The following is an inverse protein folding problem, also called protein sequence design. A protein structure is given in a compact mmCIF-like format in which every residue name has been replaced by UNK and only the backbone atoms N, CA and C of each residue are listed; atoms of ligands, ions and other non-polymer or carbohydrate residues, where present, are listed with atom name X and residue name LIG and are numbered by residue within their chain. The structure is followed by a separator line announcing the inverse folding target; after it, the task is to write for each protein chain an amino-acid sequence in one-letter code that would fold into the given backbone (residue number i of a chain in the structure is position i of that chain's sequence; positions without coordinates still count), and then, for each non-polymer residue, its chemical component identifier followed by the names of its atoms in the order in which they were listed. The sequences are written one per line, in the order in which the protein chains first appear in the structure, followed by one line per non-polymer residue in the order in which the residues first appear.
data_IF_872092671906
#
_entry.id   IF_872092671906
#
_cell.length_a   1.000
_cell.length_b   1.000
_cell.length_c   1.000
_cell.angle_alpha   90.00
_cell.angle_beta   90.00
_cell.angle_gamma   90.00
#
_symmetry.space_group_name_H-M   'P 1'
#
loop_
_entity.id
_entity.type
_entity.pdbx_description
1 polymer ?
#
# COMPACT_ATOMS: atom_id res chain seq x y z
N UNK A 1 21.03 32.11 18.29
CA UNK A 1 21.86 31.36 18.68
C UNK A 1 22.11 30.35 19.33
N UNK A 2 21.59 29.27 18.87
CA UNK A 2 22.89 28.05 18.10
C UNK A 2 23.20 27.49 19.91
N UNK A 3 22.45 26.16 20.10
CA UNK A 3 22.89 25.26 20.02
C UNK A 3 22.52 24.32 19.47
N UNK A 4 22.97 23.65 17.90
CA UNK A 4 22.48 22.74 16.77
C UNK A 4 22.80 21.75 17.48
N UNK A 5 21.47 20.90 17.52
CA UNK A 5 21.49 19.71 18.25
C UNK A 5 22.03 18.62 17.66
N UNK A 6 23.66 18.46 17.51
CA UNK A 6 24.72 17.22 17.40
C UNK A 6 23.97 16.02 17.27
N UNK A 7 23.12 15.90 18.73
CA UNK A 7 22.63 14.56 19.05
C UNK A 7 21.75 14.18 18.49
N UNK A 8 20.94 14.52 17.22
CA UNK A 8 19.78 14.29 16.70
C UNK A 8 20.36 14.06 15.54
N UNK A 9 21.43 14.72 14.77
CA UNK A 9 22.14 14.44 13.72
C UNK A 9 23.30 12.95 13.80
N UNK A 10 23.93 12.82 14.94
CA UNK A 10 24.47 11.74 15.01
C UNK A 10 23.33 10.41 15.13
N UNK A 11 22.35 10.36 15.21
CA UNK A 11 21.33 9.23 15.81
C UNK A 11 20.49 9.53 14.32
N UNK A 12 20.71 10.51 13.33
CA UNK A 12 20.18 10.27 11.98
C UNK A 12 21.08 9.81 11.24
N UNK A 13 22.78 10.22 11.31
CA UNK A 13 23.40 9.08 10.75
C UNK A 13 23.40 7.84 11.26
N UNK A 14 23.34 7.17 12.56
CA UNK A 14 23.25 5.88 12.94
C UNK A 14 21.89 5.13 12.15
N UNK A 15 20.96 5.89 12.28
CA UNK A 15 19.62 5.05 11.74
C UNK A 15 19.38 4.99 10.17
N UNK A 16 20.19 5.82 9.17
CA UNK A 16 20.58 5.67 7.95
C UNK A 16 21.36 4.73 7.43
N UNK A 17 22.58 4.95 7.90
CA UNK A 17 23.86 3.77 7.49
C UNK A 17 23.45 2.37 7.21
N UNK A 18 22.41 1.61 8.23
CA UNK A 18 22.03 0.59 7.53
C UNK A 18 21.87 0.08 6.43
N UNK A 19 20.71 1.14 6.22
CA UNK A 19 19.77 1.34 4.91
C UNK A 19 20.62 1.55 3.68
N UNK A 20 21.52 2.63 3.67
CA UNK A 20 22.78 3.22 2.53
C UNK A 20 23.03 1.72 2.35
N UNK A 21 24.09 1.20 3.46
CA UNK A 21 24.78 0.15 3.06
C UNK A 21 23.91 -1.14 2.21
N UNK A 22 22.57 -1.26 2.19
CA UNK A 22 21.72 -2.51 2.03
C UNK A 22 21.37 -1.84 0.93
N UNK A 23 21.74 -0.56 0.71
CA UNK A 23 21.34 -0.20 -1.68
C UNK A 23 22.28 0.33 -2.18
N UNK A 24 23.30 0.48 -1.72
CA UNK A 24 25.00 0.53 -2.64
C UNK A 24 25.08 -0.99 -3.25
N UNK A 25 24.63 -2.01 -2.33
CA UNK A 25 24.85 -3.27 -2.66
C UNK A 25 24.19 -3.59 -3.71
N UNK A 26 23.07 -2.96 -4.16
CA UNK A 26 21.63 -3.35 -4.72
C UNK A 26 21.97 -2.75 -6.25
N UNK A 27 22.54 -1.37 -6.21
CA UNK A 27 22.92 -0.82 -7.34
C UNK A 27 23.39 -1.11 -8.68
N UNK A 28 24.67 -2.12 -8.16
CA UNK A 28 25.60 -3.19 -8.89
C UNK A 28 24.84 -3.90 -10.13
N UNK A 29 23.88 -3.84 -10.22
CA UNK A 29 23.34 -5.21 -10.49
C UNK A 29 22.44 -4.67 -11.69
N UNK A 30 22.52 -3.37 -12.15
CA UNK A 30 20.96 -2.99 -12.70
C UNK A 30 21.75 -2.45 -14.21
N UNK A 31 22.97 -2.77 -14.49
CA UNK A 31 23.29 -1.70 -15.86
C UNK A 31 23.47 -3.35 -16.75
N UNK A 32 22.65 -2.92 -17.87
CA UNK A 32 23.34 -3.34 -19.31
C UNK A 32 22.43 -3.25 -20.24
N UNK A 33 22.55 -2.81 -21.80
CA UNK A 33 21.51 -2.99 -22.97
C UNK A 33 21.42 -3.98 -23.56
N UNK A 34 19.25 -3.42 -23.67
CA UNK A 34 18.67 -4.03 -25.03
C UNK A 34 19.41 -3.92 -26.26
N UNK A 35 19.47 -5.46 -26.97
CA UNK A 35 19.76 -5.53 -28.45
C UNK A 35 18.65 -6.98 -29.06
N UNK A 36 17.72 -6.26 -29.97
CA UNK A 36 17.24 -7.41 -30.54
C UNK A 36 17.11 -7.40 -31.84
N UNK A 37 17.57 -8.33 -32.55
CA UNK A 37 17.35 -7.86 -34.37
C UNK A 37 16.68 -9.82 -34.58
N UNK A 38 15.75 -9.90 -35.19
CA UNK A 38 15.25 -11.03 -35.46
C UNK A 38 15.32 -11.30 -37.37
N UNK A 39 15.75 -12.20 -37.85
CA UNK A 39 15.97 -12.75 -39.32
C UNK A 39 15.21 -13.64 -40.05
N UNK A 40 13.64 -13.43 -40.69
CA UNK A 40 13.44 -14.49 -41.24
C UNK A 40 14.32 -15.32 -42.02
N UNK A 41 13.89 -16.29 -42.51
CA UNK A 41 13.65 -16.38 -43.74
C UNK A 41 12.39 -17.92 -44.30
N UNK A 42 11.73 -17.34 -45.40
CA UNK A 42 10.94 -18.46 -46.59
C UNK A 42 11.37 -19.17 -47.18
N UNK A 43 11.05 -20.39 -47.88
CA UNK A 43 11.22 -21.09 -49.04
C UNK A 43 9.98 -21.81 -49.84
N UNK A 44 10.22 -21.52 -50.84
CA UNK A 44 9.24 -21.82 -51.80
C UNK A 44 9.07 -22.88 -52.62
N UNK A 45 8.71 -23.01 -53.51
CA UNK A 45 7.74 -24.44 -53.98
C UNK A 45 7.89 -25.09 -55.50
N UNK A 46 7.86 -26.43 -55.86
CA UNK A 46 7.42 -26.68 -57.52
C UNK A 46 8.26 -28.12 -57.55
N UNK A 47 7.13 -28.87 -57.91
CA UNK A 47 6.65 -29.48 -59.23
C UNK A 47 8.00 -30.50 -59.83
N UNK A 48 7.31 -31.65 -59.94
CA UNK A 48 8.17 -32.37 -61.36
C UNK A 48 6.84 -33.76 -61.90
N UNK A 49 6.70 -33.73 -63.02
CA UNK A 49 5.95 -35.24 -63.68
C UNK A 49 6.71 -36.73 -64.46
N UNK A 50 6.10 -37.36 -64.41
CA UNK A 50 5.79 -37.91 -65.84
C UNK A 50 5.03 -39.45 -66.28
N UNK A 51 4.32 -39.55 -66.82
CA UNK A 51 3.65 -40.71 -67.29
C UNK A 51 4.32 -41.79 -68.06
N UNK A 52 3.22 -42.67 -68.22
CA UNK A 52 3.75 -44.16 -69.30
C UNK A 52 2.97 -45.60 -68.87
N UNK A 53 1.85 -46.17 -69.68
CA UNK A 53 1.46 -46.93 -70.25
C UNK A 53 1.15 -48.64 -69.49
N UNK A 54 -0.08 -49.24 -69.39
CA UNK A 54 -0.06 -50.28 -70.37
C UNK A 54 0.45 -51.53 -70.40
N UNK A 55 -0.12 -52.78 -69.82
CA UNK A 55 -0.20 -54.28 -70.37
C UNK A 55 -0.67 -55.30 -69.31
N UNK A 56 -1.89 -56.04 -69.50
CA UNK A 56 -2.05 -57.20 -68.82
C UNK A 56 -1.61 -58.68 -68.74
N UNK A 57 -1.03 -58.97 -67.84
CA UNK A 57 -0.98 -60.96 -67.27
C UNK A 57 -0.75 -60.98 -65.41
N UNK A 58 -1.32 -60.01 -65.00
CA UNK A 58 -0.77 -60.16 -63.36
C UNK A 58 -1.85 -59.95 -62.86
N UNK A 59 -3.39 -60.00 -62.84
CA UNK A 59 -4.19 -59.56 -62.16
C UNK A 59 -4.01 -59.58 -60.51
N UNK A 60 -3.77 -61.41 -59.92
CA UNK A 60 -3.40 -61.32 -58.67
C UNK A 60 -2.14 -61.40 -58.29
N UNK A 61 -1.19 -61.35 -59.26
CA UNK A 61 -0.12 -60.27 -58.73
C UNK A 61 0.68 -59.08 -59.09
N UNK A 62 -0.70 -58.58 -59.32
CA UNK A 62 -0.43 -56.86 -59.00
C UNK A 62 -1.53 -57.02 -58.61
N UNK A 63 -2.39 -57.64 -58.10
CA UNK A 63 -3.76 -56.80 -56.65
C UNK A 63 -2.39 -57.28 -55.60
N UNK A 64 -1.83 -57.96 -55.39
CA UNK A 64 -1.01 -58.42 -53.62
C UNK A 64 0.25 -57.10 -54.05
N UNK A 65 0.92 -57.04 -55.39
CA UNK A 65 2.03 -55.87 -55.37
C UNK A 65 1.25 -54.36 -55.33
N UNK A 66 0.03 -54.39 -55.77
CA UNK A 66 -0.37 -53.04 -55.68
C UNK A 66 -1.25 -52.23 -54.45
N UNK A 67 -1.48 -53.98 -53.08
CA UNK A 67 -1.74 -53.60 -51.65
C UNK A 67 -0.44 -53.40 -51.41
N UNK A 68 0.63 -54.37 -51.49
CA UNK A 68 2.18 -54.01 -50.89
C UNK A 68 2.53 -52.53 -51.04
N UNK A 69 2.53 -52.18 -52.67
CA UNK A 69 2.84 -50.94 -52.65
C UNK A 69 2.37 -50.06 -52.30
N UNK A 70 0.86 -50.40 -51.87
CA UNK A 70 -0.08 -48.92 -51.17
C UNK A 70 0.31 -49.23 -49.82
N UNK A 71 0.56 -50.49 -48.92
CA UNK A 71 1.18 -50.56 -47.64
C UNK A 71 2.15 -49.44 -47.28
N UNK A 72 3.29 -49.94 -48.14
CA UNK A 72 4.62 -49.44 -47.98
C UNK A 72 4.55 -48.34 -48.51
N UNK A 73 4.11 -47.28 -49.27
CA UNK A 73 3.61 -45.83 -49.47
C UNK A 73 3.08 -45.46 -47.98
N UNK A 74 2.25 -45.75 -47.35
CA UNK A 74 1.35 -45.45 -46.34
C UNK A 74 2.02 -45.64 -45.12
N UNK A 75 3.25 -46.68 -44.92
CA UNK A 75 4.00 -46.74 -43.84
C UNK A 75 4.82 -45.80 -44.44
N UNK A 76 5.55 -45.38 -45.24
CA UNK A 76 6.36 -44.30 -45.80
C UNK A 76 5.89 -43.01 -45.37
N UNK A 77 5.11 -42.68 -45.77
CA UNK A 77 3.91 -41.52 -45.21
C UNK A 77 4.11 -41.23 -44.08
N UNK A 78 3.78 -42.74 -43.46
CA UNK A 78 3.23 -42.09 -41.26
C UNK A 78 4.48 -42.03 -40.96
N UNK A 79 5.79 -42.66 -41.87
CA UNK A 79 7.40 -42.75 -41.14
C UNK A 79 7.74 -41.10 -40.98
N UNK A 80 7.58 -40.32 -42.16
CA UNK A 80 7.53 -38.73 -42.57
C UNK A 80 6.86 -38.26 -41.38
N UNK A 81 5.34 -38.51 -41.35
CA UNK A 81 4.97 -37.77 -40.63
C UNK A 81 5.37 -37.64 -39.02
N UNK A 82 5.65 -38.95 -38.67
CA UNK A 82 6.51 -39.34 -37.06
C UNK A 82 7.88 -38.76 -37.11
N UNK A 83 8.18 -38.14 -38.17
CA UNK A 83 8.93 -37.60 -38.24
C UNK A 83 9.47 -36.03 -38.16
N UNK A 84 7.99 -35.65 -38.55
CA UNK A 84 7.94 -34.21 -38.69
C UNK A 84 7.34 -33.87 -37.31
N UNK A 85 6.40 -34.92 -37.08
CA UNK A 85 6.12 -34.31 -35.27
C UNK A 85 7.10 -34.63 -34.44
N UNK A 86 7.83 -35.58 -34.29
CA UNK A 86 9.10 -35.55 -33.30
C UNK A 86 9.58 -34.17 -33.37
N UNK A 87 10.05 -33.65 -34.90
CA UNK A 87 10.95 -32.25 -34.51
C UNK A 87 10.13 -31.50 -34.31
N UNK A 88 8.97 -31.17 -34.73
CA UNK A 88 7.56 -30.12 -34.24
C UNK A 88 7.72 -30.18 -32.30
N UNK A 89 7.88 -31.25 -31.79
CA UNK A 89 7.92 -31.72 -30.26
C UNK A 89 8.97 -31.29 -29.46
N UNK A 90 10.10 -31.56 -30.30
CA UNK A 90 11.58 -31.01 -30.30
C UNK A 90 11.74 -29.61 -29.75
N UNK A 91 11.47 -28.82 -31.09
CA UNK A 91 11.24 -27.46 -31.30
C UNK A 91 10.41 -26.59 -30.60
N UNK A 92 8.78 -27.21 -30.09
CA UNK A 92 8.10 -26.68 -29.13
C UNK A 92 8.45 -26.85 -27.71
N UNK A 93 9.50 -27.72 -27.23
CA UNK A 93 9.81 -28.19 -25.92
C UNK A 93 11.11 -26.95 -25.65
N UNK A 94 12.39 -26.87 -26.94
CA UNK A 94 13.19 -25.40 -26.66
C UNK A 94 12.56 -24.52 -26.45
N UNK A 95 10.82 -24.17 -27.59
CA UNK A 95 10.57 -22.89 -27.18
C UNK A 95 10.25 -22.79 -25.67
N UNK A 96 9.36 -23.97 -25.07
CA UNK A 96 8.68 -23.53 -23.64
C UNK A 96 9.74 -23.57 -22.70
N UNK A 97 10.87 -24.15 -23.06
CA UNK A 97 12.31 -24.48 -21.88
C UNK A 97 12.87 -22.98 -21.75
N UNK A 98 13.25 -22.70 -23.66
CA UNK A 98 13.82 -20.55 -23.47
C UNK A 98 12.56 -19.88 -22.70
N UNK A 99 11.60 -19.88 -22.97
CA UNK A 99 10.63 -19.14 -22.73
C UNK A 99 10.30 -19.27 -20.73
N UNK A 100 10.98 -20.05 -20.18
CA UNK A 100 9.91 -20.64 -18.91
C UNK A 100 11.86 -20.35 -17.84
N UNK A 101 13.14 -20.72 -19.08
CA UNK A 101 14.23 -19.26 -18.44
C UNK A 101 13.72 -17.92 -18.89
N UNK A 102 13.35 -17.31 -19.50
CA UNK A 102 13.29 -15.79 -19.40
C UNK A 102 12.11 -15.37 -18.22
N UNK A 103 10.95 -16.36 -18.36
CA UNK A 103 10.23 -16.01 -17.17
C UNK A 103 10.88 -15.77 -15.76
N UNK A 104 11.77 -17.18 -15.22
CA UNK A 104 12.39 -16.95 -13.95
C UNK A 104 13.61 -15.47 -14.06
N UNK A 105 13.97 -15.33 -15.49
CA UNK A 105 14.98 -14.18 -14.87
C UNK A 105 14.04 -12.74 -15.00
N UNK A 106 13.33 -12.92 -15.42
CA UNK A 106 12.16 -11.68 -15.38
C UNK A 106 11.36 -11.45 -13.89
N UNK A 107 11.28 -12.47 -13.48
CA UNK A 107 10.79 -12.66 -11.82
C UNK A 107 11.79 -12.15 -11.07
N UNK A 108 12.96 -12.88 -11.59
CA UNK A 108 14.32 -12.57 -10.36
C UNK A 108 14.70 -10.45 -10.58
N UNK A 109 14.69 -10.22 -11.71
CA UNK A 109 14.57 -8.78 -11.74
C UNK A 109 13.29 -8.02 -11.14
N UNK A 110 11.89 -7.93 -11.43
CA UNK A 110 10.89 -7.78 -10.79
C UNK A 110 11.54 -7.99 -9.34
N UNK A 111 11.50 -8.79 -8.49
CA UNK A 111 11.74 -9.69 -6.89
C UNK A 111 12.60 -8.42 -6.92
N UNK A 112 13.62 -7.96 -7.79
CA UNK A 112 15.13 -7.22 -7.17
C UNK A 112 14.34 -5.25 -6.97
N UNK A 113 14.08 -5.07 -8.75
CA UNK A 113 13.03 -3.99 -8.17
C UNK A 113 12.22 -3.35 -7.56
N UNK A 114 11.33 -4.68 -6.86
CA UNK A 114 10.37 -4.14 -5.91
C UNK A 114 10.98 -3.93 -4.32
N UNK A 115 12.45 -5.00 -4.29
CA UNK A 115 13.03 -5.01 -3.00
C UNK A 115 13.93 -3.28 -3.03
N UNK A 116 14.77 -2.83 -4.10
CA UNK A 116 15.14 -1.78 -4.11
C UNK A 116 14.31 -0.22 -4.04
N UNK A 117 13.23 -0.02 -4.73
CA UNK A 117 11.64 0.35 -4.69
C UNK A 117 11.39 0.82 -3.30
N UNK A 118 11.08 -0.49 -2.25
CA UNK A 118 10.59 -0.24 -1.20
C UNK A 118 12.12 0.31 -0.01
N UNK A 119 13.16 -0.63 -0.60
CA UNK A 119 14.05 0.64 0.17
C UNK A 119 14.45 1.96 0.17
N UNK A 120 14.37 2.12 -1.21
CA UNK A 120 14.91 3.95 -1.32
C UNK A 120 13.49 4.55 -0.92
N UNK A 121 12.05 3.89 -1.29
CA UNK A 121 10.72 4.93 -0.48
C UNK A 121 10.89 4.68 1.14
N UNK A 122 11.36 3.60 1.87
CA UNK A 122 11.90 3.64 3.16
C UNK A 122 12.40 5.08 3.92
N UNK A 123 13.82 5.28 3.13
CA UNK A 123 14.80 6.15 3.32
C UNK A 123 14.27 7.20 2.74
N UNK A 124 13.74 7.58 1.90
CA UNK A 124 13.18 9.17 1.25
C UNK A 124 11.79 9.40 2.17
N UNK A 125 10.65 8.08 2.43
CA UNK A 125 9.97 8.63 3.58
C UNK A 125 9.78 8.92 4.78
N UNK A 126 11.18 8.39 5.20
CA UNK A 126 11.86 8.68 6.72
C UNK A 126 12.29 10.21 6.56
N UNK A 127 13.22 10.56 5.81
CA UNK A 127 13.63 11.92 5.14
C UNK A 127 13.01 13.16 4.86
N UNK A 128 11.84 12.29 4.34
CA UNK A 128 10.54 13.36 4.11
C UNK A 128 10.18 13.66 5.36
N UNK A 129 9.84 12.71 6.44
CA UNK A 129 8.95 12.89 7.41
C UNK A 129 9.76 14.31 8.27
N UNK A 130 11.04 13.96 8.44
CA UNK A 130 12.08 14.48 9.13
C UNK A 130 11.80 15.98 9.01
N UNK A 131 11.95 16.27 7.49
CA UNK A 131 11.99 17.52 7.10
C UNK A 131 10.36 18.61 7.32
N UNK A 132 9.40 17.49 7.18
CA UNK A 132 7.55 17.59 7.16
C UNK A 132 7.91 18.38 8.94
N UNK A 133 8.51 18.29 9.58
CA UNK A 133 8.66 18.90 11.32
C UNK A 133 8.94 20.18 11.05
N UNK A 134 9.64 20.84 10.37
CA UNK A 134 9.76 22.10 9.95
C UNK A 134 8.75 22.70 9.12
N UNK A 135 7.49 23.96 10.14
CA UNK A 135 6.56 24.54 9.07
C UNK A 135 6.54 25.04 7.93
N UNK A 136 8.02 26.03 7.62
CA UNK A 136 8.14 26.44 6.73
C UNK A 136 8.08 25.22 5.39
N UNK A 137 8.80 24.09 5.40
CA UNK A 137 8.77 23.00 4.49
C UNK A 137 7.33 22.80 3.90
N UNK A 138 6.46 22.47 4.86
CA UNK A 138 5.29 22.45 4.95
C UNK A 138 4.72 23.44 4.24
N UNK A 139 4.84 24.80 4.40
CA UNK A 139 4.10 26.14 3.46
C UNK A 139 4.48 26.17 2.20
N UNK A 140 6.42 25.70 2.15
CA UNK A 140 6.28 25.69 0.40
C UNK A 140 5.48 24.60 0.05
N UNK A 141 5.79 23.10 0.58
CA UNK A 141 4.98 21.99 -0.03
C UNK A 141 3.55 22.21 -0.50
N UNK A 142 2.18 23.24 0.70
CA UNK A 142 1.06 23.57 0.55
C UNK A 142 1.18 24.71 -0.39
N UNK A 143 2.23 25.45 -0.77
CA UNK A 143 2.04 26.64 -1.77
C UNK A 143 2.20 26.13 -2.72
N UNK A 144 3.39 25.76 -3.18
CA UNK A 144 4.27 25.29 -4.80
C UNK A 144 3.51 24.03 -4.85
N UNK A 145 3.91 23.35 -4.39
CA UNK A 145 3.98 21.14 -5.06
C UNK A 145 2.16 20.94 -4.27
N UNK A 146 1.32 21.99 -4.24
CA UNK A 146 0.23 21.12 -4.16
C UNK A 146 -0.18 19.75 -4.56
N UNK A 147 -0.43 19.56 -5.92
CA UNK A 147 -0.33 18.65 -7.06
C UNK A 147 0.58 17.10 -6.39
N UNK A 148 1.81 17.47 -6.08
CA UNK A 148 2.93 16.38 -5.45
C UNK A 148 2.39 15.70 -4.23
N UNK A 149 1.85 16.71 -3.36
CA UNK A 149 0.95 16.34 -1.67
C UNK A 149 -0.52 15.68 -2.30
N UNK A 150 -1.01 16.06 -2.69
CA UNK A 150 -1.67 15.27 -4.32
C UNK A 150 -1.94 13.69 -4.30
N UNK A 151 -0.89 13.70 -4.85
CA UNK A 151 -0.12 12.84 -5.43
C UNK A 151 0.31 11.62 -4.54
N UNK A 152 0.92 12.43 -3.80
CA UNK A 152 1.53 11.54 -2.04
C UNK A 152 0.08 11.42 -1.31
N UNK A 153 -0.75 11.90 -1.30
CA UNK A 153 -2.00 11.40 -0.45
C UNK A 153 -2.63 10.03 -1.41
N UNK A 154 -2.65 10.18 -2.38
CA UNK A 154 -3.55 8.88 -3.14
C UNK A 154 -2.21 7.61 -3.23
N UNK A 155 -1.39 7.92 -2.73
CA UNK A 155 -0.05 6.83 -2.75
C UNK A 155 -0.49 5.99 -1.40
N UNK A 156 -0.36 7.25 -0.64
CA UNK A 156 -0.72 6.38 1.02
C UNK A 156 -2.13 6.03 1.66
N UNK A 157 -3.27 6.61 0.74
CA UNK A 157 -5.09 5.77 0.50
C UNK A 157 -4.45 4.34 0.14
N UNK A 158 -3.36 3.98 -0.45
CA UNK A 158 -3.30 2.73 -1.49
C UNK A 158 -2.74 1.92 -0.19
N UNK A 159 -1.18 2.16 0.72
CA UNK A 159 -0.48 2.20 1.05
C UNK A 159 -0.88 1.59 2.26
N UNK A 160 -2.13 2.53 3.63
CA UNK A 160 -2.25 2.26 4.66
C UNK A 160 -3.80 1.37 4.40
N UNK A 161 -4.19 1.11 3.31
CA UNK A 161 -5.70 0.15 3.49
C UNK A 161 -4.88 -1.38 3.12
N UNK A 162 -3.76 -1.25 2.70
CA UNK A 162 -3.02 -2.23 2.12
C UNK A 162 -2.50 -3.21 3.86
N UNK A 163 -1.95 -2.11 3.96
CA UNK A 163 -0.73 -2.47 5.39
C UNK A 163 -2.09 -2.79 6.77
N UNK A 164 -3.37 -2.35 6.91
CA UNK A 164 -4.37 -2.37 7.47
C UNK A 164 -4.58 -4.06 7.37
N UNK A 165 -4.92 -4.25 5.70
CA UNK A 165 -5.34 -5.51 5.38
C UNK A 165 -4.38 -6.72 5.52
N UNK A 166 -3.46 -6.57 5.52
CA UNK A 166 -2.05 -7.36 5.75
C UNK A 166 -2.37 -7.42 6.64
N UNK A 167 -2.47 -7.05 8.11
CA UNK A 167 -1.87 -7.31 9.78
C UNK A 167 -3.40 -7.15 10.00
N UNK A 168 -4.60 -7.48 9.75
CA UNK A 168 -5.58 -7.68 10.12
C UNK A 168 -5.98 -8.03 11.74
N UNK A 169 -5.00 -9.21 12.12
CA UNK A 169 -5.18 -9.95 13.17
C UNK A 169 -4.49 -9.35 14.13
N UNK A 170 -2.72 -8.50 13.63
CA UNK A 170 -1.89 -8.60 14.77
C UNK A 170 -0.73 -7.41 13.67
N UNK A 171 -0.39 -6.53 14.23
CA UNK A 171 0.43 -5.69 14.03
C UNK A 171 1.90 -6.53 14.21
N UNK A 172 2.91 -6.47 12.69
CA UNK A 172 4.42 -6.12 13.15
C UNK A 172 4.92 -5.46 14.61
N UNK A 173 5.79 -5.99 14.81
CA UNK A 173 6.57 -5.20 15.87
C UNK A 173 6.96 -4.28 15.44
N UNK A 174 6.92 -3.05 16.23
CA UNK A 174 7.47 -1.48 15.90
C UNK A 174 8.67 -1.37 15.02
N UNK A 175 9.37 -1.99 15.47
CA UNK A 175 10.90 -1.90 14.64
C UNK A 175 11.12 -2.74 13.04
N UNK A 176 9.96 -3.47 12.81
CA UNK A 176 9.33 -3.84 11.76
C UNK A 176 9.92 -2.61 10.78
N UNK A 177 10.34 -2.66 9.08
CA UNK A 177 10.45 -1.55 8.28
C UNK A 177 9.26 -1.24 7.60
N UNK A 178 8.00 -1.94 7.32
CA UNK A 178 6.99 -1.90 7.09
C UNK A 178 6.20 -1.09 8.26
N UNK A 179 6.29 -1.37 9.45
CA UNK A 179 5.45 -0.54 10.76
C UNK A 179 6.33 0.88 10.38
N UNK A 180 7.34 1.06 10.53
CA UNK A 180 8.04 2.53 10.54
C UNK A 180 8.09 3.59 9.28
N UNK A 181 7.61 2.45 8.27
CA UNK A 181 7.28 3.12 6.49
C UNK A 181 5.83 3.80 6.82
N UNK A 182 5.35 2.92 7.46
CA UNK A 182 3.68 3.56 7.94
C UNK A 182 3.77 4.56 8.72
N UNK A 183 4.58 4.61 9.56
CA UNK A 183 4.84 5.89 10.86
C UNK A 183 5.48 7.18 10.08
N UNK A 184 6.34 6.60 9.09
CA UNK A 184 6.42 7.87 8.59
C UNK A 184 5.63 8.67 7.73
N UNK A 185 4.64 8.18 6.71
CA UNK A 185 4.01 8.33 6.21
C UNK A 185 2.83 9.26 6.79
N UNK A 186 2.26 8.37 7.84
CA UNK A 186 1.15 9.70 8.66
C UNK A 186 1.74 10.10 9.11
N UNK A 187 2.98 10.31 9.85
CA UNK A 187 3.83 11.33 10.34
C UNK A 187 3.86 12.27 9.40
N UNK A 188 4.15 12.69 8.29
CA UNK A 188 4.21 13.77 7.45
C UNK A 188 2.98 13.97 7.57
N UNK A 189 1.59 13.18 6.78
CA UNK A 189 0.01 13.78 7.16
C UNK A 189 0.00 14.42 8.03
N UNK A 190 0.61 14.02 9.72
CA UNK A 190 0.64 14.78 11.06
C UNK A 190 0.94 15.68 10.95
N UNK A 191 2.27 15.99 10.49
CA UNK A 191 2.93 17.56 10.57
C UNK A 191 1.94 18.39 9.42
N UNK A 192 1.70 17.83 8.27
CA UNK A 192 0.90 18.74 7.13
C UNK A 192 -0.41 19.39 7.85
N UNK A 193 -1.33 18.71 8.51
CA UNK A 193 -2.57 18.90 9.51
C UNK A 193 -1.85 19.72 10.35
N UNK A 194 -0.84 20.26 11.13
CA UNK A 194 -0.85 21.37 12.18
C UNK A 194 -1.01 22.48 11.49
N UNK A 195 -0.11 22.89 10.43
CA UNK A 195 -0.83 24.03 9.62
C UNK A 195 -2.20 24.57 9.42
N UNK A 196 -2.79 25.38 9.55
CA UNK A 196 -4.25 25.76 8.72
C UNK A 196 -4.68 25.46 7.17
N UNK A 197 -3.81 26.12 6.70
CA UNK A 197 -3.96 25.32 5.04
C UNK A 197 -3.35 23.91 4.83
N UNK A 198 -2.89 23.39 5.71
CA UNK A 198 -2.69 21.91 5.57
C UNK A 198 -4.17 21.32 5.93
N UNK A 199 -4.61 21.74 6.94
CA UNK A 199 -6.18 21.27 7.36
C UNK A 199 -6.98 21.64 6.38
N UNK A 200 -7.02 22.64 5.82
CA UNK A 200 -7.97 22.83 4.36
C UNK A 200 -7.82 22.37 3.33
N UNK A 201 -6.33 21.72 3.27
CA UNK A 201 -5.99 21.37 1.67
C UNK A 201 -6.27 19.44 2.08
N UNK A 202 -6.45 19.00 3.60
CA UNK A 202 -6.69 17.69 3.52
C UNK A 202 -8.39 17.79 3.47
N UNK A 203 -9.22 19.00 3.22
CA UNK A 203 -10.50 18.24 3.43
C UNK A 203 -10.87 19.08 2.18
N UNK A 204 -10.14 19.45 0.91
CA UNK A 204 -10.80 20.26 0.07
C UNK A 204 -10.36 19.50 -1.33
N UNK A 205 -8.89 18.54 -0.70
CA UNK A 205 -8.31 17.44 -2.39
C UNK A 205 -9.25 16.61 -2.07
N UNK A 206 -9.68 15.95 -3.23
CA UNK A 206 -10.11 14.68 -3.05
C UNK A 206 -9.37 13.48 -2.42
N UNK A 207 -8.26 13.28 -2.99
CA UNK A 207 -7.17 12.46 -1.95
C UNK A 207 -7.06 12.50 -0.34
N UNK A 208 -7.18 13.88 -0.08
CA UNK A 208 -7.20 14.08 1.62
C UNK A 208 -8.11 13.57 2.45
N UNK A 209 -9.16 13.96 1.52
CA UNK A 209 -10.83 13.34 2.00
C UNK A 209 -10.50 11.89 1.85
N UNK A 210 -10.64 11.34 1.10
CA UNK A 210 -10.34 10.10 0.94
C UNK A 210 -9.45 9.46 2.18
N UNK A 211 -8.16 9.99 2.20
CA UNK A 211 -7.48 9.84 3.44
C UNK A 211 -8.45 10.00 4.94
N UNK A 212 -8.70 10.91 4.88
CA UNK A 212 -9.94 11.13 6.56
C UNK A 212 -10.38 10.21 6.67
N UNK A 213 -10.94 9.99 5.62
CA UNK A 213 -12.12 8.80 5.59
C UNK A 213 -11.79 7.46 5.84
N UNK A 214 -10.41 7.12 5.61
CA UNK A 214 -10.03 5.75 5.33
C UNK A 214 -9.53 5.85 7.09
N UNK A 215 -9.18 6.43 7.70
CA UNK A 215 -8.44 6.81 9.01
C UNK A 215 -10.10 6.94 9.69
N UNK A 216 -10.73 7.20 9.55
CA UNK A 216 -12.19 7.41 10.46
C UNK A 216 -12.34 5.88 10.37
N UNK A 217 -12.70 5.57 9.52
CA UNK A 217 -13.25 4.28 9.03
C UNK A 217 -12.74 2.60 9.26
N UNK A 218 -11.14 2.72 9.23
CA UNK A 218 -10.13 1.67 9.42
C UNK A 218 -9.39 1.70 11.13
N UNK A 219 -9.77 3.13 11.34
CA UNK A 219 -8.67 2.79 12.78
C UNK A 219 -9.77 1.78 13.84
N UNK A 220 -11.15 1.56 13.60
CA UNK A 220 -11.79 0.68 14.87
C UNK A 220 -11.57 -0.88 14.19
N UNK A 221 -11.02 -1.04 12.64
CA UNK A 221 -10.33 -2.52 12.28
C UNK A 221 -9.18 -2.80 12.97
N UNK A 222 -8.22 -1.85 13.33
CA UNK A 222 -6.60 -2.15 13.85
C UNK A 222 -6.99 -3.21 15.39
N UNK A 223 -5.57 -3.90 15.31
CA UNK A 223 -6.02 -4.66 16.21
C UNK A 223 -5.79 -4.16 17.56
N UNK A 224 -6.48 -4.48 18.76
CA UNK A 224 -6.25 -4.57 20.29
C UNK A 224 -4.82 -4.74 21.21
N UNK A 225 -3.91 -4.27 20.02
CA UNK A 225 -2.44 -4.76 21.16
C UNK A 225 -1.68 -3.53 21.01
N UNK A 226 -0.89 -3.12 22.00
CA UNK A 226 -0.04 -2.04 22.61
C UNK A 226 0.91 -1.76 21.29
N UNK A 227 1.31 -2.74 20.35
CA UNK A 227 2.01 -2.08 19.48
C UNK A 227 1.44 -1.06 18.57
N UNK A 228 0.13 -1.25 18.88
CA UNK A 228 -0.80 -0.01 17.50
C UNK A 228 -0.88 1.50 18.23
N UNK A 229 -0.39 1.45 19.39
CA UNK A 229 -0.77 2.72 19.99
C UNK A 229 -0.14 4.04 19.20
N UNK A 230 1.40 4.17 18.87
CA UNK A 230 1.47 4.92 17.77
C UNK A 230 1.06 5.42 16.49
N UNK A 231 0.74 4.48 16.05
CA UNK A 231 0.02 4.82 14.55
C UNK A 231 -1.40 5.38 15.18
N UNK A 232 -2.36 4.58 16.01
CA UNK A 232 -3.48 5.25 16.54
C UNK A 232 -3.60 6.76 16.97
N UNK A 233 -2.58 6.94 17.93
CA UNK A 233 -1.57 8.11 18.54
C UNK A 233 -1.73 9.52 16.63
N UNK A 234 -0.75 8.82 15.70
CA UNK A 234 -1.00 9.86 14.66
C UNK A 234 -1.97 9.87 14.46
N UNK A 235 -2.97 8.96 13.42
CA UNK A 235 -4.51 8.54 13.32
C UNK A 235 -5.04 10.10 14.19
N UNK A 236 -5.24 9.98 15.61
CA UNK A 236 -5.97 11.10 16.78
C UNK A 236 -5.21 12.15 16.34
N UNK A 237 -3.94 12.37 16.23
CA UNK A 237 -3.46 13.60 15.88
C UNK A 237 -4.05 14.76 15.01
N UNK A 238 -3.76 13.83 13.66
CA UNK A 238 -4.65 14.32 12.37
C UNK A 238 -5.71 14.32 12.39
N UNK A 239 -6.80 13.63 12.70
CA UNK A 239 -8.38 14.03 13.51
C UNK A 239 -8.59 15.05 14.14
N UNK A 240 -8.21 15.15 15.27
CA UNK A 240 -8.02 16.58 16.18
C UNK A 240 -7.23 17.43 15.16
N UNK A 241 -6.47 17.92 14.70
CA UNK A 241 -6.09 18.73 13.67
C UNK A 241 -7.03 19.30 12.94
N UNK A 242 -7.57 17.79 12.05
CA UNK A 242 -8.68 18.32 10.74
C UNK A 242 -10.08 19.11 11.80
N UNK A 243 -10.15 18.68 13.22
CA UNK A 243 -11.22 19.51 13.52
C UNK A 243 -11.61 20.81 14.37
N UNK A 244 -10.03 21.14 14.02
CA UNK A 244 -9.49 22.39 14.42
C UNK A 244 -10.22 23.64 13.38
N UNK A 245 -10.33 23.13 11.77
CA UNK A 245 -11.08 23.89 11.08
C UNK A 245 -12.80 23.53 11.03
N UNK A 246 -13.58 24.69 10.48
CA UNK A 246 -15.00 24.19 10.39
C UNK A 246 -15.47 23.04 9.60
N UNK A 247 -14.92 23.30 8.70
CA UNK A 247 -15.29 22.17 7.23
C UNK A 247 -14.75 21.01 7.59
N UNK A 248 -13.44 20.82 8.30
CA UNK A 248 -13.41 19.44 8.13
C UNK A 248 -13.84 19.13 9.78
N UNK A 249 -14.25 19.81 11.30
CA UNK A 249 -15.28 19.25 12.13
C UNK A 249 -16.31 18.98 11.25
N UNK A 250 -17.13 19.58 10.43
CA UNK A 250 -18.40 18.80 9.45
C UNK A 250 -18.11 17.68 8.85
N UNK A 251 -16.88 17.55 8.17
CA UNK A 251 -16.77 15.72 7.19
C UNK A 251 -16.38 15.08 8.33
N UNK A 252 -16.17 15.17 9.38
CA UNK A 252 -15.85 14.48 10.67
C UNK A 252 -17.16 13.72 11.44
N UNK A 253 -18.19 15.09 11.45
CA UNK A 253 -19.40 14.44 11.70
C UNK A 253 -19.89 13.84 11.21
N UNK A 254 -19.95 14.03 9.54
CA UNK A 254 -20.71 13.26 8.68
C UNK A 254 -19.85 11.69 8.31
N UNK A 255 -18.65 11.83 8.80
CA UNK A 255 -18.01 9.99 8.78
C UNK A 255 -18.63 9.66 10.04
N UNK A 256 -19.35 10.14 10.89
CA UNK A 256 -19.54 9.27 12.18
C UNK A 256 -18.38 9.12 13.10
N UNK A 257 -17.01 10.05 13.12
CA UNK A 257 -16.08 9.73 13.90
C UNK A 257 -16.55 9.45 15.35
N UNK A 258 -17.69 9.73 15.92
CA UNK A 258 -17.83 8.57 17.62
C UNK A 258 -17.87 7.14 17.19
N UNK A 259 -17.61 6.46 16.40
CA UNK A 259 -17.70 5.14 16.39
C UNK A 259 -15.75 4.94 16.64
N UNK A 260 -15.13 5.54 15.89
CA UNK A 260 -13.29 5.76 15.98
C UNK A 260 -12.95 6.05 17.48
N UNK A 261 -13.82 6.94 17.99
CA UNK A 261 -13.55 7.66 19.19
C UNK A 261 -13.81 6.59 20.09
N UNK A 262 -14.86 5.88 20.17
CA UNK A 262 -15.56 4.79 21.31
C UNK A 262 -14.44 3.68 21.01
N UNK A 263 -14.33 3.32 20.00
CA UNK A 263 -13.20 2.52 20.18
C UNK A 263 -11.47 2.87 20.27
N UNK A 264 -11.07 3.77 20.33
CA UNK A 264 -9.94 4.15 20.67
C UNK A 264 -9.96 4.42 22.58
N UNK A 265 -11.38 4.92 23.09
CA UNK A 265 -11.62 4.67 24.11
C UNK A 265 -11.84 3.69 24.86
N UNK A 266 -12.08 2.27 24.72
CA UNK A 266 -12.53 1.17 25.22
C UNK A 266 -11.07 0.12 25.36
N UNK A 267 -9.92 0.48 24.97
CA UNK A 267 -9.08 0.64 24.76
C UNK A 267 -7.50 0.06 25.87
N UNK A 268 -8.46 0.14 26.72
CA UNK A 268 -7.65 1.22 28.23
C UNK A 268 -7.00 0.19 29.38
N UNK A 269 -7.06 -1.36 29.04
CA UNK A 269 -6.78 -2.36 29.47
C UNK A 269 -5.42 -2.93 29.31
N UNK A 270 -4.89 -2.69 28.61
CA UNK A 270 -3.70 -3.44 27.69
C UNK A 270 -2.88 -2.79 27.35
N UNK A 271 -2.22 -1.12 28.03
CA UNK A 271 -1.49 -0.55 27.47
C UNK A 271 -0.48 0.05 28.90
N UNK A 272 0.53 0.39 28.54
CA UNK A 272 1.15 1.31 29.44
C UNK A 272 0.40 2.91 30.01
N UNK A 273 0.11 2.92 31.19
CA UNK A 273 -0.39 3.95 31.47
C UNK A 273 -0.61 5.44 31.20
N UNK A 274 1.22 5.70 30.79
CA UNK A 274 0.97 7.17 30.58
C UNK A 274 0.51 7.07 28.49
N UNK A 275 0.95 5.76 28.28
CA UNK A 275 0.61 6.07 26.78
C UNK A 275 -0.97 5.98 26.48
N UNK A 276 -1.74 5.58 27.66
CA UNK A 276 -3.30 5.11 27.24
C UNK A 276 -3.39 6.99 27.80
N UNK A 277 -2.73 7.30 28.35
CA UNK A 277 -3.76 8.86 29.00
C UNK A 277 -3.22 9.99 27.60
N UNK A 278 -2.52 9.58 27.00
CA UNK A 278 -2.11 10.28 26.02
C UNK A 278 -3.46 10.31 24.36
N UNK A 279 -3.39 9.05 24.44
CA UNK A 279 -4.85 8.48 23.54
C UNK A 279 -5.90 8.95 24.01
N UNK A 280 -6.52 9.40 25.67
CA UNK A 280 -7.34 9.53 26.49
C UNK A 280 -7.73 10.93 25.82
N UNK A 281 -6.56 12.04 26.21
CA UNK A 281 -6.30 13.24 26.52
C UNK A 281 -6.58 13.49 24.32
N UNK A 282 -6.27 12.93 23.46
CA UNK A 282 -6.15 13.29 22.10
C UNK A 282 -8.02 13.04 21.99
N UNK A 283 -8.81 11.74 22.13
CA UNK A 283 -10.04 11.49 21.80
C UNK A 283 -10.88 12.94 22.86
N UNK A 284 -10.51 12.70 23.78
CA UNK A 284 -10.82 13.59 24.31
C UNK A 284 -11.21 15.28 23.96
N UNK A 285 -9.97 15.56 23.60
CA UNK A 285 -9.82 17.00 22.72
C UNK A 285 -10.67 17.20 20.82
N UNK A 286 -10.73 16.16 20.25
CA UNK A 286 -11.82 15.71 19.27
C UNK A 286 -13.33 15.80 19.55
N UNK A 287 -13.21 14.92 20.65
CA UNK A 287 -14.85 14.94 21.64
C UNK A 287 -15.09 16.67 21.47
N UNK A 288 -14.48 17.13 22.21
CA UNK A 288 -14.28 19.18 22.91
C UNK A 288 -14.85 19.65 21.61
N UNK A 289 -14.26 19.41 20.46
CA UNK A 289 -13.94 19.88 19.47
C UNK A 289 -15.80 19.57 18.79
N UNK A 290 -16.08 18.39 18.08
CA UNK A 290 -16.97 18.01 17.88
C UNK A 290 -18.01 18.47 18.23
N UNK A 291 -18.10 18.48 19.45
CA UNK A 291 -19.35 18.90 20.66
C UNK A 291 -19.65 20.51 20.66
N UNK A 292 -18.59 20.96 20.48
CA UNK A 292 -18.48 22.53 20.57
C UNK A 292 -19.95 23.10 19.63
N UNK A 293 -20.51 24.20 20.70
CA UNK A 293 -21.97 24.81 20.14
C UNK A 293 -22.78 23.62 18.46
N UNK A 294 -22.25 22.23 19.07
CA UNK A 294 -23.33 21.56 18.77
C UNK A 294 -24.61 21.39 18.06
N UNK A 295 -25.25 21.97 17.47
CA UNK A 295 -26.70 22.08 17.70
C UNK A 295 -27.50 20.58 16.67
N UNK A 296 -27.12 20.29 15.61
CA UNK A 296 -27.75 19.24 15.21
C UNK A 296 -28.47 17.72 15.88
N UNK A 297 -29.67 17.89 16.08
CA UNK A 297 -30.15 16.86 16.54
C UNK A 297 -29.36 15.21 16.75
N UNK A 298 -29.36 15.12 14.76
CA UNK A 298 -28.68 13.59 14.11
C UNK A 298 -27.26 13.31 14.55
N UNK A 299 -26.78 14.37 15.06
CA UNK A 299 -24.89 13.93 15.50
C UNK A 299 -24.87 13.97 16.90
N UNK A 300 -25.77 15.10 17.13
CA UNK A 300 -25.91 14.93 19.01
C UNK A 300 -25.99 13.24 19.51
N UNK A 301 -27.59 12.71 18.54
CA UNK A 301 -28.17 11.56 19.24
C UNK A 301 -26.53 10.59 18.41
N UNK A 302 -25.83 10.28 17.38
CA UNK A 302 -24.87 9.76 16.86
C UNK A 302 -23.89 9.69 18.11
N UNK A 303 -23.02 10.98 18.29
CA UNK A 303 -22.29 10.48 19.66
C UNK A 303 -23.07 10.18 20.94
N UNK A 304 -23.76 10.98 21.28
CA UNK A 304 -24.07 10.35 22.84
C UNK A 304 -24.39 8.55 22.38
N UNK A 305 -25.43 7.96 20.83
CA UNK A 305 -25.33 6.84 21.45
C UNK A 305 -24.19 5.78 20.96
N UNK A 306 -23.14 6.27 20.51
CA UNK A 306 -21.67 5.65 19.99
C UNK A 306 -20.59 5.89 21.52
N UNK A 307 -20.45 6.84 22.22
CA UNK A 307 -19.70 7.32 23.08
C UNK A 307 -19.79 7.05 24.56
N UNK A 308 -18.74 5.94 25.34
CA UNK A 308 -19.08 5.49 26.33
C UNK A 308 -19.33 6.62 27.35
N UNK A 309 -20.26 7.65 27.86
CA UNK A 309 -20.26 8.54 28.28
C UNK A 309 -19.86 8.41 30.08
N UNK A 310 -20.12 7.39 30.50
CA UNK A 310 -19.57 7.18 31.66
C UNK A 310 -18.20 6.70 32.18
N UNK A 311 -18.01 6.71 31.05
CA UNK A 311 -16.37 5.94 31.12
C UNK A 311 -15.78 7.62 30.96
N UNK A 312 -15.88 8.89 30.02
CA UNK A 312 -15.75 10.07 30.09
C UNK A 312 -16.14 10.35 31.64
N UNK A 313 -17.25 10.25 32.09
CA UNK A 313 -17.13 10.91 33.82
C UNK A 313 -16.53 10.24 34.12
N UNK A 314 -15.76 9.21 34.46
CA UNK A 314 -14.69 8.63 35.03
C UNK A 314 -13.67 9.62 34.90
N UNK A 315 -12.91 9.67 33.54
CA UNK A 315 -12.12 10.68 33.65
C UNK A 315 -11.90 12.52 33.71
N UNK A 316 -13.10 12.51 34.42
CA UNK A 316 -13.61 14.10 35.29
C UNK A 316 -13.03 14.14 36.57
N UNK A 317 -12.12 12.86 37.08
CA UNK A 317 -11.78 12.60 38.01
C UNK A 317 -10.16 12.30 38.34
N UNK A 318 -9.87 11.89 36.61
CA UNK A 318 -9.02 11.66 36.31
C UNK A 318 -7.37 12.78 36.90
N UNK A 319 -6.50 11.95 37.45
CA UNK A 319 -5.08 12.84 38.30
C UNK A 319 -4.87 13.91 37.56
N UNK A 320 -4.32 13.76 35.98
CA UNK A 320 -3.84 14.82 35.32
C UNK A 320 -5.32 15.65 35.10
N UNK A 321 -4.79 17.21 35.33
CA UNK A 321 -5.70 18.61 35.11
C UNK A 321 -6.06 18.68 33.42
N UNK A 322 -5.47 18.34 32.46
CA UNK A 322 -5.68 17.94 31.41
C UNK A 322 -6.92 17.28 30.90
N UNK A 323 -6.71 16.31 31.35
CA UNK A 323 -7.50 15.46 31.13
C UNK A 323 -9.03 15.52 31.35
N UNK A 324 -8.91 15.74 32.98
CA UNK A 324 -10.53 16.03 33.69
C UNK A 324 -10.82 17.04 33.08
N UNK A 325 -10.46 18.44 32.88
CA UNK A 325 -11.13 19.27 32.85
C UNK A 325 -11.80 19.58 31.15
N UNK A 326 -10.83 18.74 30.24
CA UNK A 326 -11.34 18.45 28.31
C UNK A 326 -12.55 18.00 29.03
N UNK A 327 -12.93 16.54 29.81
CA UNK A 327 -13.81 16.01 30.03
C UNK A 327 -14.77 16.34 30.73
N UNK A 328 -14.71 17.59 31.72
CA UNK A 328 -16.03 18.30 32.40
C UNK A 328 -16.67 19.04 31.10
N UNK A 329 -16.10 19.22 30.24
CA UNK A 329 -16.21 20.11 29.01
C UNK A 329 -16.90 19.53 28.66
N UNK A 330 -16.58 18.34 27.89
CA UNK A 330 -16.86 17.12 27.27
C UNK A 330 -18.80 16.92 26.99
N UNK A 331 -18.63 16.66 28.31
CA UNK A 331 -19.86 16.40 29.48
C UNK A 331 -21.07 17.03 29.45
N UNK A 332 -20.53 18.69 30.05
CA UNK A 332 -21.07 20.05 29.57
C UNK A 332 -21.57 20.07 27.84
N UNK A 333 -20.90 20.04 26.76
CA UNK A 333 -21.83 20.39 25.66
C UNK A 333 -22.46 19.18 25.62
N UNK A 334 -22.21 18.00 25.48
CA UNK A 334 -23.46 16.88 25.14
C UNK A 334 -24.50 16.87 25.91
N UNK A 335 -24.42 17.57 27.19
CA UNK A 335 -25.52 18.10 28.15
C UNK A 335 -26.68 18.97 28.01
N UNK A 336 -25.60 20.12 27.33
CA UNK A 336 -26.33 21.32 26.83
C UNK A 336 -26.85 21.64 25.81
N UNK A 337 -26.39 20.93 24.56
CA UNK A 337 -26.62 19.90 23.21
C UNK A 337 -28.24 19.89 23.11
#
# INVERSE_FOLDING_TARGET
MEEFNIKNERELLTSLEPILNSTENNLHKFIIPRTFAASNPKCGSCNGETNGQRGDEQSNNAFLSIVESKGAREITALKSECKELRARVERLTGEKDAAFEEMERLKDQLLSQSTYCASLGAILGNLTWRASRFPQIVDIWLSTFQDKIGEFLSLINGTFEAFVDTYKGAFPPTSNVEYQFMMGLLGIVTNVSASPEGRQFLITNSNGMEFVRKMVKLTPELPLAPGVLPLKKLILMVLYNVSLNKTGLQYLLELHVGDTLSHCLEEDKLSEKKSSEELQLLCLRILQSVTYDLRKPEYIRDLTTKIPIERIKTMMFAPRSDISEVAKQVVRHLRDS
#
